data_IF_799210983477
#
_entry.id   IF_799210983477
#
_cell.length_a   1.000
_cell.length_b   1.000
_cell.length_c   1.000
_cell.angle_alpha   90.00
_cell.angle_beta   90.00
_cell.angle_gamma   90.00
#
_symmetry.space_group_name_H-M   'P 1'
#
loop_
_entity.id
_entity.type
_entity.pdbx_description
1 polymer ?
#
# COMPACT_ATOMS: atom_id res chain seq x y z
N UNK A 1 13.78 -39.02 8.82
CA UNK A 1 13.72 -38.25 8.34
C UNK A 1 12.13 -37.12 8.50
N UNK A 2 11.69 -36.85 9.63
CA UNK A 2 10.00 -36.36 10.02
C UNK A 2 9.61 -35.22 8.62
N UNK A 3 9.12 -35.34 8.18
CA UNK A 3 7.98 -34.33 7.32
C UNK A 3 6.97 -33.93 7.94
N UNK A 4 7.61 -32.41 8.53
CA UNK A 4 6.15 -31.85 9.47
C UNK A 4 5.26 -31.48 8.65
N UNK A 5 4.22 -32.52 8.92
CA UNK A 5 2.98 -32.21 8.22
C UNK A 5 2.23 -30.25 8.76
N UNK A 6 2.25 -29.72 7.44
CA UNK A 6 1.81 -28.26 7.65
C UNK A 6 0.45 -28.45 7.68
N UNK A 7 0.15 -28.22 9.11
CA UNK A 7 -1.82 -28.36 8.93
C UNK A 7 -1.97 -27.17 8.14
N UNK A 8 -2.61 -27.13 7.13
CA UNK A 8 -3.43 -26.35 5.87
C UNK A 8 -4.88 -25.63 7.18
N UNK A 9 -4.24 -24.95 7.69
CA UNK A 9 -5.11 -23.95 8.55
C UNK A 9 -6.49 -23.29 7.55
N UNK A 10 -7.86 -24.31 8.02
CA UNK A 10 -8.22 -23.84 6.38
C UNK A 10 -9.46 -23.17 7.36
N UNK A 11 -9.52 -21.56 6.91
CA UNK A 11 -10.17 -20.75 7.77
C UNK A 11 -11.90 -21.67 7.81
N UNK A 12 -13.05 -20.89 8.67
CA UNK A 12 -14.25 -21.38 8.16
C UNK A 12 -14.97 -20.59 7.53
N UNK A 13 -15.78 -20.65 6.72
CA UNK A 13 -16.56 -20.13 5.68
C UNK A 13 -17.12 -18.79 5.56
N UNK A 14 -17.56 -18.79 7.36
CA UNK A 14 -17.88 -17.67 7.65
C UNK A 14 -16.88 -16.63 7.87
N UNK A 15 -15.49 -17.03 8.20
CA UNK A 15 -14.42 -15.90 8.06
C UNK A 15 -14.21 -15.60 6.83
N UNK A 16 -13.98 -16.51 6.13
CA UNK A 16 -13.54 -16.31 4.31
C UNK A 16 -14.35 -15.31 3.85
N UNK A 17 -15.91 -15.78 4.07
CA UNK A 17 -16.67 -14.41 3.71
C UNK A 17 -16.82 -12.90 4.45
N UNK A 18 -16.25 -13.00 5.59
CA UNK A 18 -16.27 -12.21 5.87
C UNK A 18 -15.04 -11.62 5.86
N UNK A 19 -13.86 -11.71 5.61
CA UNK A 19 -12.20 -11.24 5.31
C UNK A 19 -12.54 -11.01 3.65
N UNK A 20 -12.91 -11.55 2.86
CA UNK A 20 -13.35 -11.19 1.25
C UNK A 20 -14.26 -10.22 1.33
N UNK A 21 -15.29 -9.61 2.24
CA UNK A 21 -16.65 -8.74 1.75
C UNK A 21 -16.12 -7.78 2.36
N UNK A 22 -14.22 -7.35 2.36
CA UNK A 22 -13.45 -6.32 2.87
C UNK A 22 -13.15 -5.32 1.22
N UNK A 23 -12.89 -6.61 0.57
CA UNK A 23 -12.65 -5.98 -1.14
C UNK A 23 -13.93 -5.64 -1.77
N UNK A 24 -14.13 -4.23 -1.89
CA UNK A 24 -15.45 -4.36 -2.77
C UNK A 24 -15.24 -3.94 -4.36
N UNK A 25 -16.22 -4.67 -4.79
CA UNK A 25 -16.08 -4.91 -6.46
C UNK A 25 -15.71 -3.42 -6.74
N UNK A 26 -15.24 -3.74 -8.15
CA UNK A 26 -14.42 -2.19 -8.64
C UNK A 26 -12.53 -2.08 -7.90
N UNK A 27 -12.44 -2.65 -6.80
CA UNK A 27 -11.18 -2.10 -5.95
C UNK A 27 -10.14 -2.88 -7.20
N UNK A 28 -9.05 -2.11 -7.02
CA UNK A 28 -7.94 -2.61 -8.30
C UNK A 28 -7.09 -3.60 -6.72
N UNK A 29 -6.79 -4.92 -7.86
CA UNK A 29 -6.17 -5.97 -7.29
C UNK A 29 -4.77 -6.07 -8.15
N UNK A 30 -4.18 -6.80 -7.25
CA UNK A 30 -2.66 -7.05 -8.37
C UNK A 30 -2.58 -8.74 -7.99
N UNK A 31 -2.98 -9.61 -9.23
CA UNK A 31 -2.84 -11.25 -9.28
C UNK A 31 -1.17 -11.27 -9.80
N UNK A 32 -0.53 -12.38 -9.12
CA UNK A 32 1.15 -12.71 -9.20
C UNK A 32 1.22 -14.32 -9.71
N UNK A 33 1.15 -14.95 -11.09
CA UNK A 33 1.24 -15.78 -12.00
C UNK A 33 2.81 -16.09 -11.75
N UNK A 34 3.01 -17.73 -11.48
CA UNK A 34 4.28 -18.13 -11.27
C UNK A 34 3.59 -19.32 -12.21
N UNK A 35 4.95 -19.13 -13.43
CA UNK A 35 4.98 -20.54 -14.20
C UNK A 35 6.14 -21.45 -13.92
N UNK A 36 5.49 -22.30 -14.53
CA UNK A 36 6.10 -23.75 -14.31
C UNK A 36 7.62 -23.64 -14.10
N UNK A 37 8.21 -22.70 -14.77
CA UNK A 37 9.91 -22.16 -15.19
C UNK A 37 9.87 -21.68 -13.91
N UNK A 38 9.47 -21.41 -13.08
CA UNK A 38 9.31 -20.43 -11.58
C UNK A 38 9.37 -19.13 -12.00
N UNK A 39 9.09 -18.61 -13.34
CA UNK A 39 9.42 -17.14 -13.29
C UNK A 39 7.82 -16.44 -12.82
N UNK A 40 7.87 -15.31 -12.57
CA UNK A 40 6.63 -14.25 -11.44
C UNK A 40 6.62 -13.69 -11.84
N UNK A 41 5.16 -13.06 -12.62
CA UNK A 41 5.46 -11.43 -12.62
C UNK A 41 3.50 -10.82 -11.97
N UNK A 42 3.22 -9.57 -11.68
CA UNK A 42 2.60 -9.32 -11.43
C UNK A 42 1.77 -8.34 -12.19
N UNK A 43 0.24 -8.79 -12.03
CA UNK A 43 -0.33 -7.83 -13.14
C UNK A 43 -1.50 -7.04 -12.20
N UNK A 44 -1.63 -5.88 -12.56
CA UNK A 44 -2.79 -4.98 -12.10
C UNK A 44 -3.99 -5.36 -12.27
N UNK A 45 -5.25 -5.42 -11.60
CA UNK A 45 -6.28 -5.58 -12.17
C UNK A 45 -7.41 -5.23 -10.99
N UNK A 46 -9.42 -5.26 -11.65
CA UNK A 46 -10.22 -5.29 -11.57
C UNK A 46 -10.48 -6.62 -10.07
N UNK A 47 -10.77 -6.36 -9.40
CA UNK A 47 -12.08 -7.23 -8.73
C UNK A 47 -13.32 -7.00 -8.66
N UNK A 48 -14.05 -7.81 -9.20
CA UNK A 48 -15.35 -7.90 -9.66
C UNK A 48 -16.51 -7.96 -8.32
N UNK A 49 -16.32 -9.33 -7.69
CA UNK A 49 -16.80 -9.84 -6.58
C UNK A 49 -16.81 -11.48 -6.56
N UNK A 50 -18.01 -11.99 -5.53
CA UNK A 50 -17.13 -13.49 -5.24
C UNK A 50 -19.05 -14.06 -5.40
N UNK A 51 -18.73 -15.23 -5.43
CA UNK A 51 -19.92 -15.86 -4.85
C UNK A 51 -19.82 -17.21 -3.70
N UNK A 52 -20.26 -16.74 -2.29
CA UNK A 52 -19.56 -17.62 -1.03
C UNK A 52 -19.38 -19.39 -1.75
N UNK A 53 -18.33 -19.55 -1.22
CA UNK A 53 -18.28 -20.98 -1.12
C UNK A 53 -17.86 -21.49 -3.28
N UNK A 54 -18.43 -20.75 -3.55
CA UNK A 54 -18.04 -21.10 -5.42
C UNK A 54 -16.94 -20.59 -6.32
N UNK A 55 -16.96 -19.14 -5.97
CA UNK A 55 -15.90 -19.06 -6.80
C UNK A 55 -15.60 -17.28 -6.81
N UNK A 56 -14.22 -16.85 -6.83
CA UNK A 56 -13.76 -15.42 -6.98
C UNK A 56 -13.97 -14.74 -8.57
N UNK A 57 -14.51 -13.49 -8.96
CA UNK A 57 -14.53 -12.62 -10.21
C UNK A 57 -13.57 -11.99 -10.51
N UNK A 58 -12.79 -12.15 -11.20
CA UNK A 58 -11.52 -10.88 -11.45
C UNK A 58 -11.58 -10.40 -13.26
N UNK A 59 -11.36 -9.25 -13.39
CA UNK A 59 -11.35 -9.05 -14.63
C UNK A 59 -9.56 -9.55 -15.26
N UNK A 60 -10.32 -9.77 -16.08
CA UNK A 60 -8.63 -10.43 -17.13
C UNK A 60 -8.03 -9.16 -17.33
N UNK A 61 -6.36 -9.23 -16.78
CA UNK A 61 -5.30 -7.93 -16.55
C UNK A 61 -5.11 -7.99 -18.38
N UNK A 62 -5.00 -6.07 -19.08
CA UNK A 62 -4.33 -6.08 -19.74
C UNK A 62 -3.79 -6.94 -20.68
N UNK A 63 -4.18 -7.24 -21.69
CA UNK A 63 -3.51 -8.53 -22.51
C UNK A 63 -1.89 -8.22 -23.17
N UNK A 64 -2.16 -6.40 -23.36
CA UNK A 64 -0.23 -6.32 -23.54
C UNK A 64 0.47 -6.18 -22.72
N UNK A 65 -0.18 -5.58 -21.33
CA UNK A 65 0.95 -6.25 -20.29
C UNK A 65 1.35 -7.46 -20.16
N UNK A 66 0.26 -8.58 -20.59
CA UNK A 66 0.46 -9.70 -19.74
C UNK A 66 1.53 -10.25 -20.44
N UNK A 67 2.10 -10.26 -21.71
CA UNK A 67 3.07 -10.76 -22.83
C UNK A 67 2.87 -11.85 -22.84
N UNK A 68 4.16 -12.85 -22.35
CA UNK A 68 4.46 -14.07 -22.32
C UNK A 68 3.64 -14.89 -21.34
N UNK A 69 2.91 -14.41 -20.38
CA UNK A 69 2.42 -14.74 -19.33
C UNK A 69 0.92 -14.95 -19.51
N UNK A 70 0.41 -14.65 -20.60
CA UNK A 70 -1.30 -14.07 -21.35
C UNK A 70 -1.04 -16.02 -21.56
N UNK A 71 -0.54 -16.55 -21.74
CA UNK A 71 -0.30 -18.23 -22.24
C UNK A 71 -0.45 -18.97 -20.91
N UNK A 72 -0.60 -18.40 -20.02
CA UNK A 72 -0.24 -19.22 -18.61
C UNK A 72 -1.55 -19.11 -17.76
N UNK A 73 -2.10 -17.81 -18.53
CA UNK A 73 -3.63 -17.61 -17.55
C UNK A 73 -4.94 -19.24 -18.10
N UNK A 74 -4.55 -20.11 -17.58
CA UNK A 74 -5.12 -21.13 -18.22
C UNK A 74 -6.08 -21.70 -16.90
N UNK A 75 -6.70 -22.61 -17.35
CA UNK A 75 -7.61 -23.71 -16.27
C UNK A 75 -6.66 -24.43 -15.50
N UNK A 76 -6.39 -24.49 -14.13
CA UNK A 76 -5.09 -25.27 -13.10
C UNK A 76 -4.38 -24.50 -12.59
N UNK A 77 -4.11 -23.46 -13.16
CA UNK A 77 -2.80 -22.21 -12.93
C UNK A 77 -3.47 -21.57 -11.80
N UNK A 78 -2.37 -22.35 -10.50
CA UNK A 78 -2.35 -21.07 -9.16
C UNK A 78 -1.67 -19.41 -9.84
N UNK A 79 -2.77 -18.84 -8.89
CA UNK A 79 -2.57 -17.34 -8.52
C UNK A 79 -2.90 -16.97 -7.21
N UNK A 80 -1.73 -15.88 -6.74
CA UNK A 80 -1.71 -15.23 -5.97
C UNK A 80 -2.31 -14.00 -5.92
N UNK A 81 -3.34 -13.30 -5.33
CA UNK A 81 -4.14 -12.16 -5.16
C UNK A 81 -4.41 -11.00 -3.92
N UNK A 82 -3.59 -10.35 -4.70
CA UNK A 82 -3.81 -9.41 -3.30
C UNK A 82 -4.67 -8.06 -3.70
N UNK A 83 -4.96 -7.50 -2.89
CA UNK A 83 -6.21 -6.26 -2.83
C UNK A 83 -6.07 -5.63 -1.45
N UNK A 84 -5.95 -4.18 -1.63
CA UNK A 84 -5.91 -3.24 -0.51
C UNK A 84 -7.30 -2.96 0.01
N UNK A 85 -7.70 -2.91 1.60
CA UNK A 85 -8.74 -2.74 2.06
C UNK A 85 -9.31 -1.20 2.22
N UNK A 86 -10.35 -1.09 1.58
CA UNK A 86 -10.91 0.38 1.65
C UNK A 86 -10.88 0.59 3.11
N UNK A 87 -11.05 1.58 3.62
CA UNK A 87 -10.95 2.35 5.13
C UNK A 87 -10.70 1.61 6.40
N UNK A 88 -9.56 0.91 5.50
CA UNK A 88 -8.39 0.40 6.41
C UNK A 88 -6.95 0.70 6.31
N UNK A 89 -6.39 1.90 6.34
CA UNK A 89 -5.10 2.34 6.17
C UNK A 89 -3.80 1.32 5.75
N UNK A 90 -3.84 0.84 5.04
CA UNK A 90 -2.52 0.28 4.22
C UNK A 90 -2.72 -1.28 4.84
N UNK A 91 -3.58 -1.87 5.24
CA UNK A 91 -4.36 -3.16 4.95
C UNK A 91 -3.83 -4.15 3.44
N UNK A 92 -3.40 -5.01 4.15
CA UNK A 92 -3.54 -6.45 2.10
C UNK A 92 -4.22 -7.66 2.72
N UNK A 93 -5.34 -7.37 2.16
CA UNK A 93 -5.79 -8.78 1.42
C UNK A 93 -5.17 -9.60 0.91
N UNK A 94 -4.71 -10.60 0.96
CA UNK A 94 -3.98 -11.69 0.14
C UNK A 94 -4.98 -13.21 0.41
N UNK A 95 -4.72 -13.68 -0.88
CA UNK A 95 -4.90 -15.21 -1.18
C UNK A 95 -4.75 -16.10 -2.11
N UNK A 96 -4.47 -17.40 -2.14
CA UNK A 96 -4.39 -18.13 -3.05
C UNK A 96 -5.56 -18.76 -3.62
N UNK A 97 -5.48 -18.99 -4.93
CA UNK A 97 -6.70 -19.47 -5.47
C UNK A 97 -6.28 -20.33 -6.60
N UNK A 98 -7.27 -21.04 -7.37
CA UNK A 98 -6.61 -21.59 -8.80
C UNK A 98 -7.60 -21.04 -9.83
N UNK A 99 -7.00 -20.60 -11.12
CA UNK A 99 -8.22 -20.53 -12.32
C UNK A 99 -8.63 -21.53 -12.50
N UNK A 100 -10.10 -21.20 -12.39
CA UNK A 100 -11.24 -22.24 -12.35
C UNK A 100 -11.30 -22.64 -14.33
N UNK A 101 -11.65 -21.30 -14.57
CA UNK A 101 -11.82 -21.08 -16.08
C UNK A 101 -11.74 -19.35 -16.25
N UNK A 102 -11.51 -19.22 -17.79
CA UNK A 102 -11.76 -17.91 -18.64
C UNK A 102 -12.66 -17.56 -19.08
N UNK A 103 -13.54 -16.74 -18.93
CA UNK A 103 -15.32 -16.35 -19.89
C UNK A 103 -15.08 -15.04 -20.75
N UNK A 104 -15.73 -15.00 -21.80
CA UNK A 104 -15.74 -13.89 -22.58
C UNK A 104 -17.06 -13.41 -22.77
N UNK A 105 -17.40 -12.52 -21.62
CA UNK A 105 -18.90 -11.76 -22.11
C UNK A 105 -18.39 -10.73 -21.11
N UNK A 106 -19.30 -9.67 -21.57
CA UNK A 106 -18.83 -9.09 -22.33
C UNK A 106 -17.36 -8.16 -22.35
N UNK A 107 -16.31 -8.73 -21.67
CA UNK A 107 -15.20 -8.22 -21.71
C UNK A 107 -14.56 -9.96 -20.89
N UNK A 108 -13.30 -10.02 -21.20
CA UNK A 108 -12.98 -11.48 -20.76
C UNK A 108 -12.60 -11.32 -18.88
N UNK A 109 -13.01 -12.14 -18.27
CA UNK A 109 -13.44 -12.40 -16.98
C UNK A 109 -12.26 -13.80 -16.50
N UNK A 110 -11.55 -13.59 -15.30
CA UNK A 110 -11.06 -14.94 -14.80
C UNK A 110 -11.66 -15.28 -13.63
N UNK A 111 -12.58 -16.48 -13.94
CA UNK A 111 -12.91 -16.90 -12.72
C UNK A 111 -12.29 -18.30 -12.05
N UNK A 112 -11.84 -17.35 -10.46
CA UNK A 112 -11.28 -18.24 -9.37
C UNK A 112 -12.08 -18.93 -8.62
N UNK A 113 -11.71 -20.81 -8.31
CA UNK A 113 -12.05 -20.95 -7.06
C UNK A 113 -11.97 -20.32 -5.49
N UNK A 114 -13.42 -20.49 -4.92
CA UNK A 114 -13.19 -19.63 -4.13
C UNK A 114 -12.11 -20.39 -2.53
N UNK A 115 -11.02 -18.91 -2.28
CA UNK A 115 -10.02 -19.80 -1.03
C UNK A 115 -10.33 -20.24 -0.38
N UNK A 116 -9.57 -21.31 0.40
CA UNK A 116 -9.38 -22.05 1.49
C UNK A 116 -9.09 -21.26 2.85
N UNK A 117 -7.82 -20.08 2.53
CA UNK A 117 -7.63 -18.94 3.38
C UNK A 117 -7.70 -17.73 2.54
N UNK A 118 -7.77 -17.13 3.40
CA UNK A 118 -7.52 -15.55 3.35
C UNK A 118 -7.02 -14.65 4.36
N UNK A 119 -5.68 -14.19 4.47
CA UNK A 119 -4.43 -13.42 5.27
C UNK A 119 -5.05 -12.04 4.75
N UNK A 120 -5.20 -11.36 5.80
CA UNK A 120 -5.36 -10.13 6.55
C UNK A 120 -3.46 -9.36 6.99
N UNK A 121 -3.19 -8.65 6.14
CA UNK A 121 -1.66 -8.04 6.49
C UNK A 121 -1.69 -6.81 7.24
N UNK A 122 -1.63 -5.69 7.94
CA UNK A 122 -1.59 -4.51 8.25
C UNK A 122 0.44 -4.49 7.66
N UNK A 123 -0.04 -3.10 6.59
CA UNK A 123 1.50 -2.73 5.89
C UNK A 123 1.70 -2.09 7.19
N UNK A 124 0.98 -0.86 7.83
CA UNK A 124 1.35 -0.07 8.30
C UNK A 124 1.67 -0.33 10.06
N UNK A 125 2.51 -0.13 10.86
CA UNK A 125 2.47 -0.33 12.28
C UNK A 125 1.85 0.60 13.06
N UNK A 126 1.66 2.22 12.22
CA UNK A 126 1.13 2.93 13.04
C UNK A 126 0.24 3.92 11.96
N UNK A 127 -0.65 4.35 12.75
CA UNK A 127 -2.38 5.27 11.92
C UNK A 127 -0.99 6.19 11.17
N UNK A 128 -1.28 6.83 10.41
CA UNK A 128 -1.28 8.14 9.38
C UNK A 128 -2.31 9.23 9.15
N UNK A 129 -2.19 10.12 10.27
CA UNK A 129 -3.19 11.16 9.90
C UNK A 129 -3.10 12.44 8.54
N UNK A 130 -3.75 12.43 8.07
CA UNK A 130 -3.68 13.77 7.18
C UNK A 130 -3.93 15.16 7.80
N UNK A 131 -2.41 16.07 7.42
CA UNK A 131 -2.20 17.09 7.87
C UNK A 131 -2.06 18.26 6.77
N UNK A 132 -1.69 19.61 6.94
CA UNK A 132 -1.41 20.55 6.08
C UNK A 132 -0.51 21.51 7.43
N UNK A 133 0.76 20.89 7.42
CA UNK A 133 1.20 21.51 8.33
C UNK A 133 2.33 22.45 7.55
N UNK A 134 2.81 23.51 7.39
CA UNK A 134 3.90 24.17 6.95
C UNK A 134 5.02 24.19 7.55
N UNK A 135 6.32 23.71 7.05
CA UNK A 135 7.88 23.38 7.59
C UNK A 135 8.63 23.60 6.62
N UNK A 136 9.76 23.67 7.02
CA UNK A 136 11.06 24.20 6.49
C UNK A 136 11.66 22.55 6.50
N UNK A 137 12.57 22.23 5.17
CA UNK A 137 13.47 20.99 5.33
C UNK A 137 14.55 20.99 5.48
N UNK A 138 15.87 21.06 5.55
CA UNK A 138 16.88 21.00 5.45
C UNK A 138 17.63 20.04 4.72
N UNK A 139 18.15 20.25 3.33
CA UNK A 139 18.78 18.96 2.35
C UNK A 139 20.23 19.52 2.11
N UNK A 140 20.55 18.99 2.90
CA UNK A 140 22.33 19.28 2.93
C UNK A 140 22.51 21.09 3.38
N UNK A 141 23.02 22.01 2.77
CA UNK A 141 23.24 23.27 3.39
C UNK A 141 21.76 24.21 2.94
N UNK A 142 20.79 23.48 2.23
CA UNK A 142 19.82 24.09 1.90
C UNK A 142 18.68 23.94 2.28
N UNK A 143 17.84 25.25 2.87
CA UNK A 143 16.75 25.07 3.39
C UNK A 143 15.13 24.99 2.46
N UNK A 144 14.45 24.48 2.28
CA UNK A 144 12.93 24.21 1.17
C UNK A 144 12.00 24.63 1.89
N UNK A 145 11.13 24.66 1.66
CA UNK A 145 9.68 25.46 2.13
C UNK A 145 8.49 24.09 1.81
N UNK A 146 8.01 22.96 2.86
CA UNK A 146 7.52 21.81 2.29
C UNK A 146 6.35 22.07 3.25
N UNK A 147 5.77 21.27 2.67
CA UNK A 147 3.98 21.14 3.36
C UNK A 147 4.14 19.45 4.06
N UNK A 148 4.06 19.23 5.49
CA UNK A 148 3.47 17.60 5.87
C UNK A 148 1.96 17.40 5.26
N UNK A 149 2.26 16.77 4.54
CA UNK A 149 0.77 16.57 3.77
C UNK A 149 -0.11 14.95 4.81
N UNK A 150 0.86 14.02 5.46
CA UNK A 150 0.15 13.21 6.40
C UNK A 150 1.14 12.83 7.53
N UNK A 151 0.80 12.44 8.55
CA UNK A 151 1.87 12.50 9.94
C UNK A 151 1.69 11.42 10.46
N UNK A 152 2.60 10.27 11.10
CA UNK A 152 2.23 9.27 11.79
C UNK A 152 3.43 9.41 12.57
N UNK A 153 3.60 8.14 14.23
CA UNK A 153 4.71 8.18 15.28
C UNK A 153 5.74 7.74 14.33
N UNK A 154 5.72 7.30 13.08
CA UNK A 154 7.21 6.71 12.47
C UNK A 154 7.40 7.75 11.23
N UNK A 155 7.12 8.02 11.09
CA UNK A 155 7.30 9.01 9.92
C UNK A 155 6.22 9.76 9.13
N UNK A 156 6.47 10.72 8.14
CA UNK A 156 5.71 11.79 7.44
C UNK A 156 5.91 11.59 5.94
N UNK A 157 5.00 12.47 5.38
CA UNK A 157 4.86 13.07 4.20
C UNK A 157 4.79 14.23 4.04
N UNK A 158 6.14 14.27 2.94
CA UNK A 158 6.31 16.00 2.61
C UNK A 158 6.61 16.55 1.10
N UNK A 159 5.76 17.69 0.88
CA UNK A 159 5.73 18.02 -0.43
C UNK A 159 6.23 19.29 -0.70
N UNK A 160 6.84 19.38 -1.67
CA UNK A 160 7.83 20.82 -1.90
C UNK A 160 6.93 21.08 -3.42
N UNK A 161 6.13 22.46 -3.59
CA UNK A 161 6.09 22.87 -4.51
C UNK A 161 7.12 23.41 -5.07
N UNK A 162 7.25 23.45 -6.38
CA UNK A 162 8.67 24.16 -7.24
C UNK A 162 9.42 23.26 -7.27
N UNK A 163 9.82 22.04 -6.46
CA UNK A 163 11.26 21.18 -6.31
C UNK A 163 11.56 20.14 -7.65
N UNK A 164 10.96 20.48 -9.02
CA UNK A 164 11.16 19.70 -9.94
C UNK A 164 13.09 19.66 -9.98
N UNK A 165 14.14 20.55 -9.44
CA UNK A 165 15.23 21.22 -9.78
C UNK A 165 15.54 20.37 -8.50
N UNK A 166 14.82 19.80 -7.65
CA UNK A 166 15.59 19.47 -6.24
C UNK A 166 15.76 17.66 -6.53
N UNK A 167 17.19 17.66 -6.69
CA UNK A 167 17.66 16.22 -6.53
C UNK A 167 18.43 15.70 -5.28
N UNK A 168 17.42 14.66 -4.85
CA UNK A 168 17.57 14.24 -3.67
C UNK A 168 17.31 12.55 -3.93
N UNK A 169 17.89 11.78 -2.67
CA UNK A 169 18.07 10.19 -3.30
C UNK A 169 17.23 9.76 -1.76
N UNK A 170 17.00 8.36 -1.86
CA UNK A 170 16.46 7.54 -1.04
C UNK A 170 17.47 7.59 0.04
N UNK A 171 17.28 7.24 1.39
CA UNK A 171 18.28 7.22 2.57
C UNK A 171 18.82 8.36 2.80
N UNK A 172 18.69 9.40 2.13
CA UNK A 172 19.62 10.89 2.37
C UNK A 172 18.67 11.23 3.67
N UNK A 173 19.77 11.58 4.48
CA UNK A 173 19.04 12.23 6.17
C UNK A 173 18.93 13.54 5.68
N UNK A 174 17.89 14.05 6.44
CA UNK A 174 17.19 15.57 6.48
C UNK A 174 17.09 15.61 7.81
N UNK A 175 16.50 17.03 8.00
CA UNK A 175 15.60 17.83 9.10
C UNK A 175 15.00 18.84 9.06
N UNK A 176 13.62 18.68 9.10
CA UNK A 176 12.48 19.00 9.49
C UNK A 176 12.26 19.97 10.74
N UNK A 177 11.31 21.47 10.42
CA UNK A 177 11.82 22.44 11.13
C UNK A 177 10.14 22.83 11.39
N UNK A 178 9.26 22.76 11.96
CA UNK A 178 8.07 23.46 12.58
C UNK A 178 8.17 24.57 13.11
N UNK A 179 7.97 25.44 12.28
CA UNK A 179 7.72 26.64 13.08
C UNK A 179 6.84 26.82 13.57
N UNK A 180 6.84 27.14 15.41
CA UNK A 180 5.60 27.74 16.33
C UNK A 180 5.26 29.27 16.26
N UNK A 181 3.80 29.26 15.02
CA UNK A 181 3.85 30.75 15.13
C UNK A 181 3.19 31.71 16.73
N UNK A 182 3.09 31.00 17.47
CA UNK A 182 2.45 31.39 18.62
C UNK A 182 3.34 31.59 19.50
N UNK A 183 5.09 31.37 19.39
CA UNK A 183 6.04 32.33 20.33
C UNK A 183 6.87 30.85 20.89
N UNK A 184 6.22 29.44 20.69
CA UNK A 184 6.91 28.84 21.10
C UNK A 184 8.43 28.11 20.32
N UNK A 185 8.74 26.91 21.22
CA UNK A 185 10.11 26.74 20.15
C UNK A 185 10.05 25.89 19.41
N UNK A 186 10.54 25.95 18.23
CA UNK A 186 10.86 25.20 16.98
C UNK A 186 10.10 23.78 16.93
N UNK A 187 9.90 23.05 16.37
CA UNK A 187 9.64 21.56 16.38
C UNK A 187 10.98 21.03 15.44
N UNK A 188 11.63 19.98 16.41
CA UNK A 188 12.79 19.67 15.01
C UNK A 188 12.89 18.14 15.07
N UNK A 189 12.66 17.78 13.86
CA UNK A 189 12.36 16.18 13.76
C UNK A 189 13.37 15.96 12.84
N UNK A 190 14.32 14.89 12.89
CA UNK A 190 15.22 13.89 12.04
C UNK A 190 14.58 12.71 11.53
N UNK A 191 15.19 12.55 10.19
CA UNK A 191 14.80 11.58 9.58
C UNK A 191 15.49 11.39 8.01
N UNK A 192 15.13 9.92 7.44
CA UNK A 192 15.58 10.06 6.29
C UNK A 192 14.74 9.48 5.36
N UNK A 193 14.84 10.17 4.17
CA UNK A 193 14.36 9.73 3.08
C UNK A 193 13.76 8.21 2.59
N UNK A 194 12.55 7.89 2.11
CA UNK A 194 11.70 6.49 2.42
C UNK A 194 11.87 6.27 0.69
N UNK A 195 11.05 7.50 0.01
CA UNK A 195 10.56 7.07 -1.54
C UNK A 195 10.63 8.94 -2.08
N UNK A 196 10.32 8.58 -2.98
CA UNK A 196 10.51 10.01 -3.78
C UNK A 196 9.16 10.14 -4.88
N UNK A 197 8.46 10.31 -5.32
CA UNK A 197 7.65 10.85 -6.66
C UNK A 197 7.41 12.08 -7.11
N UNK A 198 8.11 12.16 -8.33
CA UNK A 198 7.36 13.33 -8.95
C UNK A 198 5.96 13.55 -9.06
N UNK A 199 5.53 14.83 -8.99
CA UNK A 199 4.07 15.33 -8.95
C UNK A 199 4.15 16.61 -9.82
N UNK A 200 2.93 17.00 -10.84
CA UNK A 200 3.05 17.94 -11.48
C UNK A 200 3.75 19.07 -11.36
N UNK A 201 3.64 19.90 -9.86
CA UNK A 201 4.24 20.96 -9.38
C UNK A 201 5.20 20.50 -8.39
N UNK A 202 6.09 19.91 -8.43
CA UNK A 202 7.09 19.41 -7.82
C UNK A 202 7.83 18.34 -7.05
N UNK A 203 7.68 18.03 -5.97
CA UNK A 203 8.39 16.64 -5.51
C UNK A 203 7.59 16.28 -4.13
N UNK A 204 6.98 14.97 -4.01
CA UNK A 204 6.59 14.64 -2.57
C UNK A 204 7.66 13.28 -2.42
N UNK A 205 7.84 13.21 -0.98
CA UNK A 205 8.67 11.89 -0.31
C UNK A 205 8.52 11.91 0.79
N UNK A 206 8.47 10.50 1.11
CA UNK A 206 8.18 10.21 2.33
C UNK A 206 9.97 10.20 3.68
N UNK A 207 9.21 10.47 4.36
CA UNK A 207 10.35 10.62 5.46
C UNK A 207 9.77 9.82 6.46
N UNK A 208 11.11 8.72 7.22
CA UNK A 208 10.77 7.70 8.40
C UNK A 208 11.72 8.45 9.47
N UNK A 209 10.91 8.93 10.01
CA UNK A 209 11.60 9.63 11.20
C UNK A 209 12.60 9.03 12.50
N UNK A 210 13.27 9.24 13.30
CA UNK A 210 14.23 8.89 14.12
C UNK A 210 13.36 8.98 15.31
N UNK A 211 13.83 8.06 15.93
CA UNK A 211 12.81 7.71 17.34
C UNK A 211 13.13 8.84 18.68
N UNK A 212 14.49 9.95 18.38
CA UNK A 212 14.51 10.50 19.31
C UNK A 212 13.65 11.98 19.06
N UNK A 213 12.68 11.97 18.19
CA UNK A 213 11.62 12.69 18.47
C UNK A 213 10.13 12.28 18.37
N UNK A 214 10.23 11.45 19.57
CA UNK A 214 8.91 10.61 19.56
C UNK A 214 7.49 11.46 20.41
N UNK A 215 8.20 12.58 21.27
CA UNK A 215 7.62 13.15 22.35
C UNK A 215 6.78 14.41 21.56
N UNK A 216 7.84 15.31 20.85
CA UNK A 216 7.37 16.12 19.76
C UNK A 216 6.40 15.65 18.79
N UNK A 217 6.47 14.09 18.44
CA UNK A 217 5.62 13.93 17.01
C UNK A 217 4.73 13.34 17.48
N UNK A 218 4.37 12.60 18.55
CA UNK A 218 2.96 12.61 19.41
C UNK A 218 2.62 13.63 20.14
N UNK A 219 2.92 14.91 20.16
CA UNK A 219 2.81 16.24 20.84
C UNK A 219 1.86 17.08 19.66
N UNK A 220 2.34 16.69 18.24
CA UNK A 220 2.04 17.25 16.88
C UNK A 220 0.69 16.92 16.72
N UNK A 221 0.84 15.49 16.99
CA UNK A 221 -0.16 14.75 16.28
C UNK A 221 -1.43 14.93 17.22
N UNK A 222 -1.62 14.76 18.51
CA UNK A 222 -2.42 15.14 19.44
C UNK A 222 -3.19 17.03 18.93
N UNK A 223 -2.26 17.69 18.86
CA UNK A 223 -2.98 18.61 18.58
C UNK A 223 -3.30 18.71 16.84
N UNK A 224 -3.09 18.17 15.92
CA UNK A 224 -3.70 17.74 14.95
C UNK A 224 -5.07 17.15 14.59
N UNK A 225 -5.08 16.00 15.71
CA UNK A 225 -6.50 15.43 15.37
C UNK A 225 -7.32 16.77 16.68
N UNK A 226 -7.00 17.40 17.60
CA UNK A 226 -7.92 18.63 18.25
C UNK A 226 -8.37 19.28 17.07
N UNK A 227 -7.42 19.76 16.58
CA UNK A 227 -8.12 20.99 15.29
C UNK A 227 -9.24 20.14 14.45
N UNK A 228 -8.87 18.77 14.36
CA UNK A 228 -9.99 18.36 13.03
C UNK A 228 -11.06 18.05 13.38
N UNK A 229 -11.60 17.67 15.22
CA UNK A 229 -12.73 17.22 15.89
C UNK A 229 -13.77 18.24 16.14
#
# INVERSE_FOLDING_TARGET
>A
MYMANKATNIDTAARLNRNLSLLHAGSMVTIEIITPAGQRAKFRTVFIGYLPKRYVLIQFPDINKLGNFAQHVIQGMGVTVRGLIEGHEGAVLAFVSTIKQTIQMPSRIIVLDFPHTVGIQNLRSSIRIDTHIQAKVKIDQDYWQTTITNLSVNGCQLSIENGEKLVISEKKEIEIIIEDNQGGSNIKLNGSVCNLKQVEDGLSFGVKLKTEGDKEVSQLLLNTIAVQA
#
